data_IF_701932777063
#
_entry.id   IF_701932777063
#
_cell.length_a   1.000
_cell.length_b   1.000
_cell.length_c   1.000
_cell.angle_alpha   90.00
_cell.angle_beta   90.00
_cell.angle_gamma   90.00
#
_symmetry.space_group_name_H-M   'P 1'
#
loop_
_entity.id
_entity.type
_entity.pdbx_description
1 polymer ?
#
# COMPACT_ATOMS: atom_id res chain seq x y z
N UNK A 1 -5.35 31.43 -31.56
CA UNK A 1 -5.48 30.63 -31.51
C UNK A 1 -6.62 29.69 -30.37
N UNK A 2 -7.79 29.72 -30.00
CA UNK A 2 -9.06 30.20 -28.61
C UNK A 2 -8.81 28.32 -28.65
N UNK A 3 -8.37 28.34 -27.63
CA UNK A 3 -8.76 26.66 -27.23
C UNK A 3 -10.03 26.78 -26.84
N UNK A 4 -10.49 25.86 -27.16
CA UNK A 4 -12.46 25.76 -26.63
C UNK A 4 -12.00 25.29 -24.81
N UNK A 5 -13.30 25.72 -24.00
CA UNK A 5 -13.35 25.56 -23.07
C UNK A 5 -13.24 24.08 -22.43
N UNK A 6 -13.90 23.35 -23.41
CA UNK A 6 -13.71 21.55 -23.31
C UNK A 6 -12.42 21.18 -23.14
N UNK A 7 -11.61 21.89 -23.96
CA UNK A 7 -10.09 21.13 -24.30
C UNK A 7 -9.44 21.42 -22.54
N UNK A 8 -9.82 22.74 -22.32
CA UNK A 8 -9.21 23.39 -21.11
C UNK A 8 -9.59 22.62 -19.55
N UNK A 9 -10.74 22.01 -19.54
CA UNK A 9 -11.51 21.32 -18.84
C UNK A 9 -10.73 20.01 -18.92
N UNK A 10 -10.69 19.32 -19.93
CA UNK A 10 -10.26 17.95 -19.90
C UNK A 10 -8.76 18.17 -19.35
N UNK A 11 -7.60 19.00 -19.76
CA UNK A 11 -6.26 19.39 -19.23
C UNK A 11 -6.42 19.17 -18.01
N UNK A 12 -7.45 20.51 -17.28
CA UNK A 12 -7.20 20.57 -15.96
C UNK A 12 -7.60 19.05 -15.31
N UNK A 13 -8.37 18.18 -15.77
CA UNK A 13 -8.77 16.96 -15.24
C UNK A 13 -7.54 15.95 -15.22
N UNK A 14 -6.63 16.17 -16.50
CA UNK A 14 -5.74 15.41 -16.71
C UNK A 14 -4.77 15.17 -15.51
N UNK A 15 -4.04 16.24 -15.34
CA UNK A 15 -3.05 17.66 -14.93
C UNK A 15 -3.53 17.15 -13.48
N UNK A 16 -4.52 17.45 -12.88
CA UNK A 16 -4.88 16.59 -11.31
C UNK A 16 -4.84 14.99 -11.02
N UNK A 17 -5.45 14.07 -11.61
CA UNK A 17 -4.45 13.07 -11.74
C UNK A 17 -2.60 12.55 -11.82
N UNK A 18 -2.27 13.58 -12.43
CA UNK A 18 -0.68 13.40 -12.47
C UNK A 18 -0.67 13.99 -10.76
N UNK A 19 -0.63 15.15 -10.11
CA UNK A 19 -0.27 15.80 -9.54
C UNK A 19 -0.38 14.91 -7.59
N UNK A 20 -1.08 13.97 -7.83
CA UNK A 20 -1.76 13.12 -6.65
C UNK A 20 -0.81 11.98 -6.94
N UNK A 21 -0.05 11.74 -7.20
CA UNK A 21 0.73 10.36 -7.00
C UNK A 21 0.85 9.82 -5.71
N UNK A 22 0.09 9.21 -5.49
CA UNK A 22 0.51 8.08 -3.75
C UNK A 22 1.64 7.17 -4.14
N UNK A 23 2.88 7.41 -4.36
CA UNK A 23 3.55 5.90 -4.90
C UNK A 23 2.90 4.99 -3.50
N UNK A 24 3.01 3.53 -4.16
CA UNK A 24 2.77 2.86 -3.00
C UNK A 24 3.99 1.28 -4.02
N UNK A 25 4.21 0.77 -2.97
CA UNK A 25 4.77 -0.52 -2.81
C UNK A 25 3.61 -1.65 -2.94
N UNK A 26 3.21 -1.58 -4.21
CA UNK A 26 2.06 -2.77 -4.14
C UNK A 26 2.54 -4.21 -5.10
N UNK A 27 2.07 -5.12 -4.72
CA UNK A 27 2.73 -6.35 -5.11
C UNK A 27 1.25 -7.17 -5.60
N UNK A 28 1.12 -7.90 -6.47
CA UNK A 28 0.15 -9.22 -6.94
C UNK A 28 0.43 -10.47 -6.34
N UNK A 29 0.11 -11.25 -5.53
CA UNK A 29 0.90 -12.31 -5.03
C UNK A 29 -0.17 -13.11 -4.87
N UNK A 30 0.56 -14.82 -4.84
CA UNK A 30 -0.35 -15.87 -4.77
C UNK A 30 -0.49 -16.36 -3.34
N UNK A 31 -1.69 -16.07 -2.58
CA UNK A 31 -1.78 -17.00 -1.23
C UNK A 31 -2.34 -17.93 -1.40
N UNK A 32 -3.08 -18.76 -2.04
CA UNK A 32 -4.06 -19.94 -2.07
C UNK A 32 -3.26 -20.77 -2.15
N UNK A 33 -4.04 -21.63 -1.54
CA UNK A 33 -4.06 -23.24 -0.71
C UNK A 33 -4.70 -23.83 -1.30
N UNK A 34 -4.93 -25.06 -1.69
CA UNK A 34 -5.77 -26.03 -2.22
C UNK A 34 -6.93 -26.78 -1.42
N UNK A 35 -6.56 -26.55 0.00
CA UNK A 35 -7.36 -26.90 1.30
C UNK A 35 -8.31 -25.60 1.55
N UNK A 36 -8.24 -24.71 1.18
CA UNK A 36 -8.69 -23.29 1.51
C UNK A 36 -9.14 -22.60 0.12
N UNK A 37 -9.80 -23.39 -0.49
CA UNK A 37 -10.25 -23.01 -2.26
C UNK A 37 -11.29 -21.31 -1.85
N UNK A 38 -10.53 -20.09 -2.47
CA UNK A 38 -11.04 -18.81 -2.71
C UNK A 38 -10.83 -18.18 -1.57
N UNK A 39 -9.79 -18.56 -0.51
CA UNK A 39 -9.35 -17.62 0.00
C UNK A 39 -7.60 -17.52 0.36
N UNK A 40 -7.30 -16.22 0.14
CA UNK A 40 -6.09 -15.77 0.98
C UNK A 40 -5.95 -16.33 2.39
N UNK A 41 -4.46 -17.21 1.99
CA UNK A 41 -4.16 -18.27 3.48
C UNK A 41 -2.73 -17.69 3.95
N UNK A 42 -2.31 -17.29 4.82
CA UNK A 42 -1.58 -16.32 5.59
C UNK A 42 -0.94 -17.32 6.49
N UNK A 43 0.10 -17.56 6.50
CA UNK A 43 0.97 -18.35 7.75
C UNK A 43 1.73 -17.10 8.39
N UNK A 44 0.90 -16.79 9.66
CA UNK A 44 2.10 -15.84 10.51
C UNK A 44 2.38 -16.88 11.48
N UNK A 45 3.21 -17.89 11.41
CA UNK A 45 4.02 -18.14 12.21
C UNK A 45 3.74 -19.18 13.50
N UNK A 46 2.76 -18.22 14.45
CA UNK A 46 1.31 -18.77 15.21
C UNK A 46 0.44 -19.39 15.04
N UNK A 47 -0.23 -19.35 14.05
CA UNK A 47 -1.55 -19.60 13.49
C UNK A 47 -1.27 -18.99 11.95
N UNK A 48 -2.86 -19.66 11.25
CA UNK A 48 -3.14 -19.82 10.09
C UNK A 48 -4.16 -18.56 9.88
N UNK A 49 -3.91 -17.53 8.77
CA UNK A 49 -5.37 -16.56 8.94
C UNK A 49 -5.82 -17.33 7.62
N UNK A 50 -6.78 -17.36 7.21
CA UNK A 50 -7.65 -17.55 6.02
C UNK A 50 -8.82 -16.04 6.01
N UNK A 51 -8.01 -15.52 4.63
CA UNK A 51 -9.11 -14.36 4.54
C UNK A 51 -9.38 -14.53 2.72
N UNK A 52 -11.19 -14.17 3.04
CA UNK A 52 -12.17 -13.82 2.08
C UNK A 52 -11.57 -12.98 1.46
N UNK A 53 -12.13 -12.69 0.00
CA UNK A 53 -12.09 -11.78 -1.08
C UNK A 53 -12.75 -10.30 -0.33
N UNK A 54 -11.98 -9.48 -0.27
CA UNK A 54 -12.04 -8.17 -0.04
C UNK A 54 -11.72 -8.17 1.52
N UNK A 55 -11.15 -8.71 2.35
CA UNK A 55 -10.62 -8.42 3.75
C UNK A 55 -9.69 -8.44 3.61
N UNK A 56 -8.62 -7.61 4.61
CA UNK A 56 -7.62 -7.22 4.87
C UNK A 56 -6.89 -7.41 5.84
N UNK A 57 -5.63 -7.93 6.54
CA UNK A 57 -5.11 -8.28 7.55
C UNK A 57 -3.12 -7.59 6.95
N UNK A 58 -3.04 -7.08 8.60
CA UNK A 58 -2.50 -6.34 8.20
C UNK A 58 -0.77 -7.20 9.49
N UNK A 59 0.16 -7.56 8.53
CA UNK A 59 1.34 -8.14 9.33
C UNK A 59 1.35 -7.26 10.49
N UNK A 60 1.25 -7.44 11.88
CA UNK A 60 2.05 -6.96 12.85
C UNK A 60 3.83 -7.27 12.90
N UNK A 61 4.31 -8.36 12.41
CA UNK A 61 5.44 -9.11 12.67
C UNK A 61 6.31 -8.07 11.23
N UNK A 62 5.83 -7.22 10.80
CA UNK A 62 6.22 -6.08 9.61
C UNK A 62 6.23 -5.06 9.15
N UNK A 63 6.98 -4.20 9.24
CA UNK A 63 6.90 -2.65 9.58
C UNK A 63 5.42 -2.35 8.00
N UNK A 64 4.25 -1.44 8.88
CA UNK A 64 3.45 -1.02 7.65
C UNK A 64 3.00 -1.93 6.55
N UNK A 65 2.48 -3.38 6.40
CA UNK A 65 2.69 -4.00 5.93
C UNK A 65 1.03 -4.66 6.27
N UNK A 66 0.22 -5.02 4.64
CA UNK A 66 -0.80 -5.57 4.64
C UNK A 66 -1.51 -5.97 3.50
N UNK A 67 -1.60 -7.00 3.53
CA UNK A 67 -2.31 -8.03 2.74
C UNK A 67 -3.60 -8.12 2.61
N UNK A 68 -4.57 -7.68 1.38
CA UNK A 68 -6.35 -7.63 0.83
C UNK A 68 -6.21 -8.38 -0.06
N UNK A 69 -6.92 -9.48 0.35
CA UNK A 69 -7.06 -10.60 -0.31
C UNK A 69 -8.42 -10.04 -1.68
N UNK A 70 -8.05 -10.22 -2.79
CA UNK A 70 -8.57 -9.80 -4.05
C UNK A 70 -9.34 -10.97 -4.54
N UNK A 71 -9.37 -12.39 -4.31
CA UNK A 71 -10.21 -13.54 -4.39
C UNK A 71 -9.78 -14.56 -5.22
N UNK A 72 -9.75 -15.84 -5.27
CA UNK A 72 -9.15 -16.93 -5.63
C UNK A 72 -7.48 -16.71 -5.27
N UNK A 73 -7.61 -16.88 -3.97
CA UNK A 73 -6.18 -17.02 -3.45
C UNK A 73 -4.77 -16.18 -4.01
N UNK A 74 -5.43 -14.79 -5.02
CA UNK A 74 -5.01 -13.94 -5.01
C UNK A 74 -4.75 -12.49 -4.02
N UNK A 75 -4.00 -12.40 -3.51
CA UNK A 75 -4.06 -10.98 -2.52
C UNK A 75 -2.83 -9.76 -3.23
N UNK A 76 -3.28 -8.30 -2.89
CA UNK A 76 -2.44 -7.19 -2.74
C UNK A 76 -1.40 -7.05 -1.77
N UNK A 77 -0.23 -7.17 -1.38
CA UNK A 77 0.60 -6.73 -0.42
C UNK A 77 0.78 -5.50 -1.10
N UNK A 78 0.54 -4.50 0.10
CA UNK A 78 0.67 -3.15 0.16
C UNK A 78 2.26 -2.85 1.17
N UNK A 79 2.91 -2.41 0.71
CA UNK A 79 4.25 -1.52 1.90
C UNK A 79 4.68 -0.52 1.33
N UNK A 80 5.29 0.67 2.35
CA UNK A 80 5.77 1.53 2.30
C UNK A 80 6.16 2.16 1.18
N UNK A 81 6.44 3.36 1.04
CA UNK A 81 7.01 3.89 -0.37
C UNK A 81 8.88 3.32 -0.26
N UNK A 82 9.62 3.28 -0.60
CA UNK A 82 10.74 3.03 -0.82
C UNK A 82 11.74 4.71 -0.99
N UNK A 83 11.43 5.76 -0.33
CA UNK A 83 11.88 7.01 -0.90
C UNK A 83 13.05 7.28 -0.02
N UNK A 84 14.02 8.18 -0.73
CA UNK A 84 15.14 8.56 0.38
C UNK A 84 14.45 9.36 1.16
N UNK A 85 15.52 9.53 2.56
CA UNK A 85 15.39 10.98 3.07
C UNK A 85 15.75 11.93 2.45
N UNK A 86 15.75 13.32 2.92
CA UNK A 86 16.54 14.38 2.61
C UNK A 86 17.49 14.67 2.55
N UNK A 87 18.46 15.21 2.03
CA UNK A 87 19.91 15.33 2.53
C UNK A 87 20.37 15.74 3.37
N UNK A 88 21.39 15.44 4.48
CA UNK A 88 21.71 15.27 5.56
C UNK A 88 20.94 14.76 6.97
N UNK A 89 19.70 14.03 6.00
CA UNK A 89 18.98 13.68 7.24
C UNK A 89 19.10 11.64 6.86
N UNK A 90 18.14 11.22 8.31
CA UNK A 90 17.59 10.28 8.33
C UNK A 90 16.07 9.67 8.87
N UNK A 91 15.71 8.52 7.95
CA UNK A 91 14.56 8.11 9.13
C UNK A 91 14.93 7.25 10.11
N UNK A 92 14.24 7.54 11.14
CA UNK A 92 14.12 7.00 12.49
C UNK A 92 12.75 6.33 12.40
N UNK A 93 12.07 6.41 14.06
CA UNK A 93 11.23 5.93 14.09
C UNK A 93 9.92 5.79 13.25
N UNK A 94 8.91 4.94 13.07
CA UNK A 94 7.85 4.89 12.53
C UNK A 94 6.71 5.48 14.02
N UNK A 95 6.58 6.99 13.31
CA UNK A 95 5.22 7.77 14.17
C UNK A 95 4.42 7.10 14.12
N UNK A 96 3.42 5.95 13.46
CA UNK A 96 2.46 5.35 13.82
C UNK A 96 2.41 4.66 13.53
N UNK A 97 3.38 3.47 14.01
CA UNK A 97 2.98 1.97 14.25
C UNK A 97 2.17 1.25 14.13
N UNK A 98 1.37 1.17 15.06
CA UNK A 98 -0.24 0.34 14.85
C UNK A 98 -1.38 0.94 14.04
N UNK A 99 -1.00 1.95 13.06
CA UNK A 99 -2.23 2.64 12.20
C UNK A 99 -2.18 1.72 10.98
N UNK A 100 -3.46 1.71 10.01
CA UNK A 100 -3.80 1.35 9.01
C UNK A 100 -3.07 1.94 7.96
N UNK A 101 -2.44 1.11 6.87
CA UNK A 101 -2.01 1.47 5.78
C UNK A 101 -2.88 2.54 5.26
N UNK A 102 -2.19 3.52 4.33
CA UNK A 102 -0.78 4.15 4.15
C UNK A 102 -0.53 5.17 5.32
N UNK A 103 -1.35 5.15 6.77
CA UNK A 103 -0.64 6.30 7.62
C UNK A 103 0.19 5.94 8.59
N UNK A 104 0.55 4.10 8.90
CA UNK A 104 1.60 3.81 9.53
C UNK A 104 2.98 4.05 8.68
N UNK A 105 3.09 4.64 7.57
CA UNK A 105 4.55 4.68 7.04
C UNK A 105 4.89 5.93 7.10
N UNK A 106 4.40 6.91 7.89
CA UNK A 106 4.78 8.00 8.19
C UNK A 106 5.98 7.63 9.15
N UNK A 107 7.61 8.25 9.30
CA UNK A 107 8.42 8.02 9.65
C UNK A 107 9.26 9.19 10.55
N UNK A 108 9.82 9.22 11.62
CA UNK A 108 10.61 10.77 12.06
C UNK A 108 11.56 10.52 11.34
N UNK A 109 11.77 11.81 11.05
CA UNK A 109 13.13 12.43 10.22
C UNK A 109 14.07 13.13 10.66
N UNK A 110 15.14 12.78 11.43
CA UNK A 110 16.65 13.59 11.91
C UNK A 110 17.89 14.18 11.25
N UNK A 111 17.87 15.00 11.01
CA UNK A 111 18.83 15.93 10.13
C UNK A 111 19.93 16.48 11.55
N UNK A 112 20.77 15.89 10.79
CA UNK A 112 22.70 16.75 11.50
C UNK A 112 22.40 18.42 11.36
#
# INVERSE_FOLDING_TARGET
MSFAPETLILFGLICSLVVFQAFADISLNNYGDSAYPNRCVLDIGSSVVLLKMGQAFRLKSLPCTTIFCTGDGYGMLFTCDKKAPPDDCRYTEYLNWDDDYPNCCERKVECN
#
